data_IF_282102459547
#
_entry.id   IF_282102459547
#
_cell.length_a   1.000
_cell.length_b   1.000
_cell.length_c   1.000
_cell.angle_alpha   90.00
_cell.angle_beta   90.00
_cell.angle_gamma   90.00
#
_symmetry.space_group_name_H-M   'P 1'
#
loop_
_entity.id
_entity.type
_entity.pdbx_description
1 polymer ?
#
# COMPACT_ATOMS: atom_id res chain seq x y z
N UNK A 1 -6.00 34.61 2.64
CA UNK A 1 -5.80 33.03 3.63
C UNK A 1 -5.76 32.28 1.87
N UNK A 2 -4.77 31.66 1.62
CA UNK A 2 -4.99 30.95 0.28
C UNK A 2 -6.09 29.57 0.81
N UNK A 3 -6.48 28.93 -0.30
CA UNK A 3 -7.18 28.00 -0.46
C UNK A 3 -6.43 26.70 0.05
N UNK A 4 -5.04 26.73 0.15
CA UNK A 4 -4.33 25.65 0.89
C UNK A 4 -4.16 26.13 2.33
N UNK A 5 -4.08 27.17 2.76
CA UNK A 5 -3.97 27.35 4.14
C UNK A 5 -5.13 26.74 4.63
N UNK A 6 -6.54 27.49 3.85
CA UNK A 6 -7.75 27.11 4.36
C UNK A 6 -7.61 25.55 4.82
N UNK A 7 -7.59 24.42 3.92
CA UNK A 7 -7.37 23.45 3.82
C UNK A 7 -6.86 22.36 4.42
N UNK A 8 -5.22 23.28 5.06
CA UNK A 8 -4.67 22.82 6.08
C UNK A 8 -4.40 22.98 7.67
N UNK A 9 -5.50 23.87 7.48
CA UNK A 9 -6.21 24.40 8.91
C UNK A 9 -7.23 24.08 8.96
N UNK A 10 -7.97 23.01 8.17
CA UNK A 10 -9.63 22.31 8.43
C UNK A 10 -9.23 20.81 8.36
N UNK A 11 -7.71 20.36 7.48
CA UNK A 11 -7.31 18.94 7.98
C UNK A 11 -7.16 18.99 9.69
N UNK A 12 -6.42 20.37 10.04
CA UNK A 12 -5.50 19.87 11.44
C UNK A 12 -6.65 20.39 12.57
N UNK A 13 -7.64 21.07 12.35
CA UNK A 13 -9.16 20.64 13.27
C UNK A 13 -10.00 19.56 13.14
N UNK A 14 -10.03 18.93 12.10
CA UNK A 14 -10.83 17.95 11.96
C UNK A 14 -12.16 18.56 11.13
N UNK A 15 -12.03 19.56 10.42
CA UNK A 15 -13.24 20.31 9.66
C UNK A 15 -13.41 19.37 8.57
N UNK A 16 -12.33 19.28 7.65
CA UNK A 16 -12.50 17.83 6.65
C UNK A 16 -11.70 16.98 6.97
N UNK A 17 -12.56 15.57 6.92
CA UNK A 17 -11.87 14.28 7.35
C UNK A 17 -11.20 13.51 5.96
N UNK A 18 -10.01 12.81 6.30
CA UNK A 18 -9.78 12.07 5.58
C UNK A 18 -10.40 10.79 5.32
N UNK A 19 -10.96 10.06 4.12
CA UNK A 19 -11.43 8.69 4.33
C UNK A 19 -10.53 7.84 3.11
N UNK A 20 -9.63 6.62 3.65
CA UNK A 20 -9.27 5.85 2.81
C UNK A 20 -10.20 5.13 2.66
N UNK A 21 -9.99 4.67 1.21
CA UNK A 21 -10.51 3.84 0.20
C UNK A 21 -10.19 2.96 -0.34
N UNK A 22 -8.80 2.61 0.20
CA UNK A 22 -8.00 1.52 -0.12
C UNK A 22 -8.25 0.04 0.39
N UNK A 23 -8.42 -0.89 -0.24
CA UNK A 23 -7.84 -2.48 0.26
C UNK A 23 -6.33 -2.34 0.26
N UNK A 24 -6.34 -3.80 1.79
CA UNK A 24 -4.79 -3.69 1.85
C UNK A 24 -4.34 -4.80 0.99
N UNK A 25 -2.96 -4.63 0.36
CA UNK A 25 -2.38 -5.24 -0.15
C UNK A 25 -1.57 -6.61 0.52
N UNK A 26 -2.53 -7.83 -0.03
CA UNK A 26 -2.60 -9.18 0.69
C UNK A 26 -2.67 -10.04 -0.57
N UNK A 27 -1.79 -11.15 -0.43
CA UNK A 27 -1.41 -12.18 -1.16
C UNK A 27 -2.85 -13.05 -1.62
N UNK A 28 -4.03 -13.35 -0.65
CA UNK A 28 -5.04 -13.43 -0.60
C UNK A 28 -6.33 -12.62 -1.17
N UNK A 29 -5.48 -11.36 -1.54
CA UNK A 29 -6.89 -10.26 -1.97
C UNK A 29 -6.84 -11.00 -3.94
N UNK A 30 -8.11 -11.05 -4.15
CA UNK A 30 -8.69 -11.50 -5.53
C UNK A 30 -7.86 -10.01 -6.83
N UNK A 31 -7.60 -11.04 -7.30
CA UNK A 31 -7.06 -10.00 -8.81
C UNK A 31 -7.76 -10.51 -9.91
N UNK A 32 -7.94 -8.66 -10.80
CA UNK A 32 -8.59 -9.58 -11.93
C UNK A 32 -8.06 -10.57 -12.54
N UNK A 33 -8.79 -11.70 -13.33
CA UNK A 33 -8.42 -12.90 -14.15
C UNK A 33 -9.13 -12.70 -15.35
N UNK A 34 -8.39 -13.07 -16.51
CA UNK A 34 -8.86 -12.50 -17.93
C UNK A 34 -9.11 -14.34 -18.70
N UNK A 35 -10.24 -13.60 -19.77
CA UNK A 35 -9.71 -15.42 -20.36
C UNK A 35 -8.61 -16.14 -20.26
N UNK A 36 -8.04 -17.20 -20.37
CA UNK A 36 -6.69 -17.86 -20.69
C UNK A 36 -6.16 -18.00 -21.32
N UNK A 37 -6.36 -17.44 -22.71
CA UNK A 37 -5.78 -17.19 -24.00
C UNK A 37 -4.70 -15.74 -23.58
N UNK A 38 -5.44 -15.07 -22.66
CA UNK A 38 -4.46 -14.04 -22.76
C UNK A 38 -3.33 -14.25 -21.20
N UNK A 39 -2.50 -12.89 -21.45
CA UNK A 39 -1.38 -12.75 -19.69
C UNK A 39 -2.52 -12.59 -18.74
N UNK A 40 -2.06 -12.99 -17.81
CA UNK A 40 -2.91 -12.71 -16.33
C UNK A 40 -1.84 -11.87 -15.36
N UNK A 41 -2.94 -11.36 -14.83
CA UNK A 41 -2.43 -10.14 -13.79
C UNK A 41 -1.53 -11.09 -12.46
N UNK A 42 -0.37 -10.87 -12.51
CA UNK A 42 0.51 -11.37 -10.72
C UNK A 42 -0.22 -10.75 -9.53
N UNK A 43 -0.17 -12.08 -9.00
CA UNK A 43 -1.15 -11.88 -7.51
C UNK A 43 -0.02 -10.76 -6.68
N UNK A 44 -0.17 -9.98 -5.98
CA UNK A 44 0.74 -9.27 -4.88
C UNK A 44 1.13 -10.45 -3.93
N UNK A 45 2.67 -10.22 -4.09
CA UNK A 45 3.53 -11.27 -3.19
C UNK A 45 4.83 -10.64 -2.46
N UNK A 46 5.20 -11.09 -1.20
CA UNK A 46 5.81 -10.38 -0.08
C UNK A 46 6.99 -11.07 0.21
N UNK A 47 8.29 -11.07 0.44
CA UNK A 47 9.14 -11.82 0.51
C UNK A 47 9.98 -11.14 1.93
N UNK A 48 9.98 -11.33 3.15
CA UNK A 48 10.77 -11.04 4.27
C UNK A 48 12.48 -10.79 3.37
N UNK A 49 13.18 -9.68 3.77
CA UNK A 49 14.51 -9.22 3.44
C UNK A 49 15.56 -9.20 4.88
N UNK A 50 15.02 -8.77 5.74
CA UNK A 50 15.41 -8.95 7.29
C UNK A 50 14.63 -8.64 8.09
N UNK A 51 14.36 -8.87 9.64
CA UNK A 51 13.69 -8.21 10.48
C UNK A 51 14.08 -8.51 12.16
N UNK A 52 15.26 -7.23 12.24
CA UNK A 52 15.86 -7.19 13.36
C UNK A 52 16.26 -8.96 13.49
N UNK A 53 17.02 -9.22 12.77
CA UNK A 53 17.66 -10.10 12.86
C UNK A 53 19.61 -10.37 12.72
N UNK A 54 20.13 -11.16 12.02
CA UNK A 54 21.65 -11.44 11.64
C UNK A 54 21.31 -10.44 10.19
N UNK A 55 20.52 -11.28 9.89
CA UNK A 55 20.31 -10.72 7.61
C UNK A 55 20.01 -9.07 7.92
N UNK A 56 19.87 -8.58 9.32
CA UNK A 56 19.79 -7.01 8.90
C UNK A 56 19.03 -6.28 10.55
N UNK A 57 20.13 -6.59 11.77
CA UNK A 57 20.14 -6.17 13.18
C UNK A 57 19.40 -4.87 13.48
N UNK A 58 19.32 -3.84 12.69
CA UNK A 58 18.55 -2.44 12.62
C UNK A 58 17.29 -2.03 12.07
N UNK A 59 17.05 -3.21 11.33
CA UNK A 59 15.88 -2.82 10.36
C UNK A 59 14.83 -3.86 10.02
N UNK A 60 14.12 -3.73 10.13
CA UNK A 60 12.59 -4.51 8.75
C UNK A 60 12.26 -4.31 7.49
N UNK A 61 11.81 -4.58 6.81
CA UNK A 61 11.51 -4.48 5.64
C UNK A 61 11.28 -5.78 4.80
N UNK A 62 10.51 -5.85 3.24
CA UNK A 62 10.39 -6.31 2.71
C UNK A 62 10.65 -6.35 1.30
N UNK A 63 10.62 -7.35 0.36
CA UNK A 63 10.56 -7.38 -1.09
C UNK A 63 9.35 -7.64 -1.32
N UNK A 64 8.56 -6.77 -2.63
CA UNK A 64 7.45 -7.24 -3.01
C UNK A 64 7.34 -7.30 -4.66
N UNK A 65 6.37 -8.15 -5.06
CA UNK A 65 6.11 -8.24 -6.40
C UNK A 65 4.37 -8.37 -6.69
N UNK A 66 4.08 -7.88 -7.64
CA UNK A 66 2.66 -7.54 -8.24
C UNK A 66 2.90 -7.35 -9.73
N UNK A 67 1.37 -7.17 -10.25
CA UNK A 67 1.16 -6.94 -11.87
C UNK A 67 1.48 -8.18 -12.81
#
# INVERSE_FOLDING_TARGET
MSALTQLAGALATGAVKTVDLTHTLDPDFPVMILPPEFGQCARFRVEEVSRYDERGPGWYWRNFSCG
#
